data_IF_972548623526
#
_entry.id   IF_972548623526
#
_cell.length_a   1.000
_cell.length_b   1.000
_cell.length_c   1.000
_cell.angle_alpha   90.00
_cell.angle_beta   90.00
_cell.angle_gamma   90.00
#
_symmetry.space_group_name_H-M   'P 1'
#
loop_
_entity.id
_entity.type
_entity.pdbx_description
1 polymer ?
#
# COMPACT_ATOMS: atom_id res chain seq x y z
N UNK A 1 12.85 10.50 -39.39
CA UNK A 1 10.96 9.86 -39.91
C UNK A 1 10.60 8.78 -38.99
N UNK A 2 10.19 9.07 -37.95
CA UNK A 2 9.33 8.01 -36.79
C UNK A 2 8.01 7.82 -37.62
N UNK A 3 7.91 6.18 -37.54
CA UNK A 3 7.11 6.16 -38.51
C UNK A 3 5.68 5.72 -37.29
N UNK A 4 4.53 6.28 -37.72
CA UNK A 4 3.27 6.60 -36.46
C UNK A 4 3.28 5.35 -36.33
N UNK A 5 3.03 5.07 -34.63
CA UNK A 5 2.80 4.04 -34.32
C UNK A 5 1.34 4.47 -33.90
N UNK A 6 0.15 3.41 -34.81
CA UNK A 6 -1.20 3.81 -34.03
C UNK A 6 -1.17 3.76 -32.56
N UNK A 7 -1.94 5.00 -32.05
CA UNK A 7 -2.30 4.70 -31.01
C UNK A 7 -3.29 3.63 -30.26
N UNK A 8 -2.70 2.99 -29.77
CA UNK A 8 -3.21 1.50 -29.26
C UNK A 8 -4.54 2.20 -28.70
N UNK A 9 -6.10 2.18 -28.93
CA UNK A 9 -7.26 2.50 -27.98
C UNK A 9 -7.07 1.40 -26.43
N UNK A 10 -5.85 0.75 -26.41
CA UNK A 10 -6.29 -0.24 -25.27
C UNK A 10 -5.09 0.69 -24.60
N UNK A 11 -5.65 0.44 -22.81
CA UNK A 11 -4.49 1.00 -21.92
C UNK A 11 -3.57 0.09 -21.77
N UNK A 12 -2.13 0.67 -21.73
CA UNK A 12 -1.03 0.61 -21.67
C UNK A 12 -0.33 0.85 -19.71
N UNK A 13 0.26 -0.48 -19.74
CA UNK A 13 1.10 -0.60 -18.28
C UNK A 13 2.40 -0.81 -18.32
N UNK A 14 3.84 -0.03 -18.35
CA UNK A 14 4.95 -0.50 -18.20
C UNK A 14 5.18 -0.89 -16.42
N UNK A 15 5.94 -2.12 -16.60
CA UNK A 15 6.06 -2.55 -14.97
C UNK A 15 7.67 -2.57 -14.95
N UNK A 16 8.47 -2.03 -13.85
CA UNK A 16 9.74 -2.50 -13.56
C UNK A 16 9.62 -2.75 -12.69
N UNK A 17 10.25 -4.06 -12.68
CA UNK A 17 10.30 -5.28 -11.65
C UNK A 17 9.37 -6.08 -11.69
N UNK A 18 9.56 -7.29 -11.88
CA UNK A 18 8.46 -8.43 -12.06
C UNK A 18 9.05 -9.02 -10.60
N UNK A 19 9.37 -8.45 -9.46
CA UNK A 19 9.15 -9.31 -7.87
C UNK A 19 7.68 -9.48 -7.80
N UNK A 20 7.43 -9.89 -6.44
CA UNK A 20 5.99 -10.35 -5.63
C UNK A 20 5.10 -9.32 -6.15
N UNK A 21 4.86 -7.66 -6.19
CA UNK A 21 4.03 -6.82 -6.21
C UNK A 21 3.96 -6.92 -7.69
N UNK A 22 4.93 -6.49 -8.28
CA UNK A 22 4.75 -6.20 -9.58
C UNK A 22 4.59 -7.63 -10.65
N UNK A 23 5.08 -8.97 -10.34
CA UNK A 23 4.95 -9.27 -10.95
C UNK A 23 3.56 -10.28 -10.99
N UNK A 24 2.54 -9.92 -9.39
CA UNK A 24 1.19 -10.20 -9.22
C UNK A 24 0.28 -8.82 -10.07
N UNK A 25 0.52 -8.00 -10.42
CA UNK A 25 0.09 -6.89 -10.99
C UNK A 25 0.39 -7.66 -12.46
N UNK A 26 1.42 -7.57 -13.18
CA UNK A 26 1.87 -8.16 -14.61
C UNK A 26 0.74 -9.20 -14.88
N UNK A 27 1.06 -10.51 -13.82
CA UNK A 27 -0.24 -11.50 -14.07
C UNK A 27 -1.69 -11.49 -14.25
N UNK A 28 -2.20 -10.21 -13.30
CA UNK A 28 -3.19 -9.95 -13.07
C UNK A 28 -3.67 -8.99 -14.79
N UNK A 29 -2.70 -8.01 -15.19
CA UNK A 29 -3.39 -7.46 -16.12
C UNK A 29 -3.22 -8.12 -17.51
N UNK A 30 -2.34 -8.84 -17.40
CA UNK A 30 -2.11 -9.79 -18.70
C UNK A 30 -3.13 -10.60 -19.29
N UNK A 31 -4.21 -10.65 -18.14
CA UNK A 31 -5.76 -11.45 -18.75
C UNK A 31 -6.36 -10.68 -19.23
N UNK A 32 -6.16 -9.13 -19.34
CA UNK A 32 -7.32 -8.01 -19.38
C UNK A 32 -7.61 -8.06 -20.79
N UNK A 33 -8.20 -8.18 -21.84
CA UNK A 33 -7.82 -7.83 -23.57
C UNK A 33 -7.76 -6.78 -23.43
N UNK A 34 -8.10 -5.61 -22.73
CA UNK A 34 -7.92 -4.44 -23.19
C UNK A 34 -7.12 -3.21 -22.72
N UNK A 35 -6.03 -3.89 -21.83
CA UNK A 35 -4.55 -3.90 -21.33
C UNK A 35 -3.48 -4.48 -21.93
N UNK A 36 -2.57 -3.46 -22.14
CA UNK A 36 -1.31 -4.19 -23.20
C UNK A 36 -0.30 -3.88 -21.66
N UNK A 37 0.76 -5.15 -21.73
CA UNK A 37 1.78 -5.54 -20.11
C UNK A 37 2.97 -5.60 -20.86
N UNK A 38 3.79 -3.89 -20.68
CA UNK A 38 5.13 -4.21 -20.86
C UNK A 38 5.77 -4.35 -19.22
N UNK A 39 6.89 -5.23 -19.28
CA UNK A 39 7.44 -5.72 -18.45
C UNK A 39 9.40 -5.51 -18.64
N UNK A 40 9.76 -4.95 -17.68
CA UNK A 40 11.22 -4.81 -17.21
C UNK A 40 11.74 -5.70 -16.06
N UNK A 41 12.71 -6.56 -15.97
CA UNK A 41 13.34 -7.26 -14.91
C UNK A 41 15.00 -7.15 -14.94
N UNK A 42 15.84 -6.67 -13.54
CA UNK A 42 16.60 -6.51 -13.42
C UNK A 42 17.42 -7.88 -13.87
N UNK A 43 17.13 -9.31 -13.72
CA UNK A 43 17.60 -10.43 -14.56
C UNK A 43 16.40 -11.07 -14.95
N UNK A 44 16.38 -11.78 -16.26
CA UNK A 44 15.60 -12.16 -16.92
C UNK A 44 15.04 -13.27 -16.79
N UNK A 45 15.25 -14.44 -15.76
CA UNK A 45 14.62 -15.36 -15.39
C UNK A 45 12.82 -15.43 -15.43
N UNK A 46 12.41 -14.22 -15.14
CA UNK A 46 10.85 -14.38 -15.50
C UNK A 46 10.24 -14.76 -16.22
N UNK A 47 11.44 -14.08 -17.89
CA UNK A 47 10.94 -13.25 -18.83
C UNK A 47 9.87 -14.91 -19.80
N UNK A 48 10.67 -16.16 -19.69
CA UNK A 48 9.71 -17.09 -20.62
C UNK A 48 8.37 -17.32 -20.32
N UNK A 49 8.25 -17.40 -18.59
CA UNK A 49 7.04 -17.61 -18.15
C UNK A 49 6.11 -16.02 -18.41
N UNK A 50 6.94 -15.20 -18.26
CA UNK A 50 5.93 -13.53 -18.29
C UNK A 50 5.67 -13.92 -19.73
N UNK A 51 6.60 -14.02 -20.52
CA UNK A 51 6.19 -13.98 -22.22
C UNK A 51 5.17 -14.89 -22.47
N UNK A 52 5.05 -16.44 -21.67
CA UNK A 52 3.68 -17.30 -22.21
C UNK A 52 2.41 -16.78 -21.96
N UNK A 53 2.69 -15.53 -20.94
CA UNK A 53 1.57 -15.26 -20.24
C UNK A 53 0.63 -13.74 -21.19
N UNK A 54 1.69 -13.37 -22.23
CA UNK A 54 1.42 -12.19 -22.89
C UNK A 54 1.91 -11.06 -22.69
N UNK A 55 2.68 -10.91 -21.72
CA UNK A 55 3.73 -9.72 -20.89
C UNK A 55 4.63 -9.63 -22.21
N UNK A 56 4.84 -8.31 -22.80
CA UNK A 56 5.93 -8.08 -23.23
C UNK A 56 7.01 -7.73 -22.76
N UNK A 57 8.47 -8.48 -22.39
CA UNK A 57 9.04 -8.19 -21.81
C UNK A 57 10.79 -7.21 -22.77
N UNK A 58 10.97 -6.12 -22.04
CA UNK A 58 11.96 -4.93 -22.86
C UNK A 58 13.48 -5.48 -22.37
N UNK A 59 14.45 -5.68 -22.59
CA UNK A 59 16.29 -5.34 -22.30
C UNK A 59 16.26 -4.52 -21.86
N UNK A 60 16.26 -3.01 -21.28
CA UNK A 60 16.57 -2.06 -20.91
C UNK A 60 15.18 -1.70 -20.65
N UNK A 61 15.75 -0.78 -19.35
CA UNK A 61 14.34 -0.21 -18.63
C UNK A 61 14.57 0.88 -18.96
N UNK A 62 14.96 1.65 -20.01
CA UNK A 62 14.75 2.70 -20.95
C UNK A 62 13.83 2.68 -21.92
N UNK A 63 13.70 1.12 -21.93
CA UNK A 63 12.96 1.20 -23.60
C UNK A 63 11.28 1.10 -23.21
N UNK A 64 10.59 0.81 -21.53
CA UNK A 64 9.38 0.82 -21.36
C UNK A 64 9.11 2.03 -21.57
N UNK A 65 10.10 3.64 -21.48
CA UNK A 65 9.79 4.84 -21.24
C UNK A 65 9.89 4.69 -22.70
N UNK A 66 10.05 4.74 -23.35
CA UNK A 66 10.03 4.63 -25.22
C UNK A 66 8.86 4.06 -25.58
N UNK A 67 8.25 3.61 -25.19
CA UNK A 67 6.71 2.46 -25.67
C UNK A 67 5.54 3.56 -25.01
N UNK A 68 5.93 4.42 -23.87
CA UNK A 68 4.81 5.67 -23.85
C UNK A 68 3.78 5.15 -23.29
N UNK A 69 3.76 4.33 -22.42
CA UNK A 69 2.92 3.52 -21.60
C UNK A 69 1.34 4.88 -20.92
N UNK A 70 0.41 4.31 -20.32
CA UNK A 70 -0.03 5.24 -19.84
C UNK A 70 0.03 5.27 -17.97
N UNK A 71 0.60 4.23 -17.99
CA UNK A 71 1.28 4.28 -16.29
C UNK A 71 2.64 3.98 -16.45
N UNK A 72 3.41 4.01 -16.03
CA UNK A 72 4.97 3.17 -15.77
C UNK A 72 4.95 3.06 -14.41
N UNK A 73 5.22 1.96 -13.85
CA UNK A 73 5.09 1.87 -12.71
C UNK A 73 6.35 0.67 -11.81
N UNK A 74 6.92 1.90 -10.85
CA UNK A 74 7.99 1.21 -10.36
C UNK A 74 8.34 0.35 -9.20
N UNK A 75 8.34 -1.13 -9.67
CA UNK A 75 8.25 -2.34 -8.18
C UNK A 75 9.76 -2.69 -8.22
N UNK A 76 10.74 -1.59 -8.39
CA UNK A 76 12.14 -2.31 -7.57
C UNK A 76 12.06 -1.85 -6.28
N UNK A 77 13.11 -2.58 -5.42
CA UNK A 77 13.60 -1.94 -4.65
C UNK A 77 14.07 -0.26 -4.17
N UNK A 78 13.49 0.27 -2.95
CA UNK A 78 13.59 1.80 -2.74
C UNK A 78 15.30 2.26 -3.10
N UNK A 79 16.00 1.49 -2.79
CA UNK A 79 17.58 1.59 -2.90
C UNK A 79 17.68 1.90 -4.11
N UNK A 80 17.17 1.05 -5.39
CA UNK A 80 17.52 1.43 -7.00
C UNK A 80 16.78 2.38 -7.58
N UNK A 81 15.88 3.26 -6.92
CA UNK A 81 15.30 4.09 -7.75
C UNK A 81 15.74 5.40 -8.08
N UNK A 82 16.39 5.85 -7.43
CA UNK A 82 17.62 6.67 -7.85
C UNK A 82 17.94 6.18 -9.18
N UNK A 83 18.80 5.31 -9.35
CA UNK A 83 19.60 5.01 -10.82
C UNK A 83 18.70 4.56 -11.78
N UNK A 84 17.55 3.97 -11.24
CA UNK A 84 16.30 3.83 -12.11
C UNK A 84 15.14 4.92 -12.56
N UNK A 85 15.47 5.82 -12.33
CA UNK A 85 14.72 7.47 -12.68
C UNK A 85 16.06 8.17 -13.38
N UNK A 86 16.51 8.01 -13.19
CA UNK A 86 17.74 8.66 -13.79
C UNK A 86 17.81 7.99 -15.45
N UNK A 87 17.91 5.78 -15.27
CA UNK A 87 17.71 5.68 -16.86
C UNK A 87 16.89 5.99 -17.34
N UNK A 88 15.22 6.48 -17.04
CA UNK A 88 14.08 6.40 -17.55
C UNK A 88 13.72 7.93 -17.95
N UNK A 89 14.55 8.64 -17.35
CA UNK A 89 14.17 10.36 -17.16
C UNK A 89 14.47 10.69 -18.58
N UNK A 90 15.02 11.03 -19.47
CA UNK A 90 16.13 11.36 -20.93
C UNK A 90 14.40 11.10 -21.83
N UNK A 91 13.75 10.18 -21.66
CA UNK A 91 12.89 9.55 -22.25
C UNK A 91 11.61 9.40 -21.62
N UNK A 92 11.08 9.48 -21.05
CA UNK A 92 9.81 9.68 -20.54
C UNK A 92 9.04 11.09 -21.31
N UNK A 93 7.84 10.67 -22.01
CA UNK A 93 6.65 11.82 -22.23
C UNK A 93 6.15 12.08 -21.18
N UNK A 94 6.32 13.06 -20.80
CA UNK A 94 5.70 13.59 -19.81
C UNK A 94 3.92 13.97 -20.03
N UNK A 95 3.96 14.00 -21.13
CA UNK A 95 2.64 14.91 -21.40
C UNK A 95 1.48 13.44 -21.59
N UNK A 96 1.95 11.93 -21.98
CA UNK A 96 0.93 11.02 -22.12
C UNK A 96 1.62 10.04 -20.66
N UNK A 97 2.58 9.52 -20.07
CA UNK A 97 2.89 8.85 -19.17
C UNK A 97 2.64 9.19 -17.84
N UNK A 98 2.45 8.69 -16.84
CA UNK A 98 1.76 8.89 -15.85
C UNK A 98 2.97 7.76 -14.93
N UNK A 99 3.95 8.19 -14.33
CA UNK A 99 4.79 7.69 -13.25
C UNK A 99 4.35 7.08 -12.06
N UNK A 100 4.69 6.14 -11.62
CA UNK A 100 3.67 5.60 -10.23
C UNK A 100 4.86 4.57 -9.45
N UNK A 101 4.82 4.23 -8.14
CA UNK A 101 5.61 3.18 -7.67
C UNK A 101 4.44 2.19 -6.55
N UNK A 102 5.37 1.57 -5.69
CA UNK A 102 4.71 0.73 -4.95
C UNK A 102 5.65 0.44 -3.80
N UNK A 103 6.28 1.29 -3.30
CA UNK A 103 6.93 1.79 -2.00
C UNK A 103 6.30 2.07 -0.73
N UNK A 104 7.15 1.27 -0.09
CA UNK A 104 6.69 1.46 1.74
C UNK A 104 6.56 2.84 2.15
N UNK A 105 7.33 3.90 1.74
CA UNK A 105 7.91 5.06 1.71
C UNK A 105 7.84 6.12 0.84
N UNK A 106 6.79 7.25 1.17
CA UNK A 106 5.93 7.86 0.00
C UNK A 106 7.20 9.17 0.00
N UNK A 107 7.33 9.74 0.99
CA UNK A 107 8.12 11.20 0.94
C UNK A 107 9.58 11.13 0.36
N UNK A 108 10.41 9.75 1.13
CA UNK A 108 11.29 9.65 -0.06
C UNK A 108 11.30 9.14 -1.58
N UNK A 109 10.41 8.85 -2.10
CA UNK A 109 10.44 7.58 -3.55
C UNK A 109 9.90 9.56 -4.20
N UNK A 110 9.32 10.49 -3.15
CA UNK A 110 8.80 11.60 -4.34
C UNK A 110 9.92 12.41 -4.03
N UNK A 111 10.72 12.20 -3.11
CA UNK A 111 12.07 13.40 -2.78
C UNK A 111 13.21 12.96 -4.19
N UNK A 112 12.89 11.78 -4.04
CA UNK A 112 13.69 10.45 -5.58
C UNK A 112 13.83 11.14 -6.99
N UNK A 113 12.31 11.15 -7.22
CA UNK A 113 11.29 11.52 -8.15
C UNK A 113 11.33 12.80 -8.78
N UNK A 114 11.53 13.54 -7.67
CA UNK A 114 11.70 15.22 -7.78
C UNK A 114 13.29 15.43 -7.82
N UNK A 115 14.28 14.84 -7.53
CA UNK A 115 15.78 14.72 -7.93
C UNK A 115 15.46 14.63 -9.65
N UNK A 116 15.37 13.49 -9.95
CA UNK A 116 15.07 13.34 -11.26
C UNK A 116 14.34 13.99 -12.51
N UNK A 117 13.77 14.91 -11.88
CA UNK A 117 13.05 15.88 -12.57
C UNK A 117 11.66 15.62 -13.08
N UNK A 118 11.07 14.68 -12.43
CA UNK A 118 10.35 13.53 -12.88
C UNK A 118 8.91 14.21 -11.99
N UNK A 119 8.78 14.87 -11.13
CA UNK A 119 7.81 15.43 -10.45
C UNK A 119 6.40 15.53 -10.82
N UNK A 120 6.54 16.42 -11.64
CA UNK A 120 5.34 16.84 -12.72
C UNK A 120 4.22 15.75 -13.82
N UNK A 121 5.28 14.58 -13.42
CA UNK A 121 4.47 12.93 -14.03
C UNK A 121 4.10 11.78 -13.04
N UNK A 122 4.17 12.52 -11.42
CA UNK A 122 4.43 11.46 -10.81
C UNK A 122 3.05 10.94 -9.93
N UNK A 123 2.66 9.98 -9.57
CA UNK A 123 2.00 10.06 -8.76
C UNK A 123 2.35 8.66 -7.61
N UNK A 124 2.48 8.98 -6.67
CA UNK A 124 2.52 7.92 -5.22
C UNK A 124 1.31 6.69 -5.58
N UNK A 125 2.11 5.35 -5.51
CA UNK A 125 1.24 4.57 -5.02
C UNK A 125 1.87 3.38 -3.83
N UNK A 126 1.05 2.59 -2.69
CA UNK A 126 1.49 1.75 -2.41
C UNK A 126 0.08 0.71 -2.03
N UNK A 127 0.44 -0.57 -2.76
CA UNK A 127 -0.68 -1.42 -2.03
C UNK A 127 -0.19 -1.96 -0.89
N UNK A 128 -1.61 -2.14 0.22
CA UNK A 128 -1.33 -3.13 1.39
C UNK A 128 -1.67 -3.99 1.20
N UNK A 129 -0.51 -4.89 0.64
CA UNK A 129 -0.98 -6.27 0.30
C UNK A 129 1.09 -6.64 0.43
N UNK A 130 0.56 -8.20 0.76
CA UNK A 130 2.38 -8.38 0.80
C UNK A 130 2.35 -9.95 1.13
N UNK A 131 3.42 -10.41 1.34
CA UNK A 131 3.46 -11.63 1.71
C UNK A 131 4.72 -11.78 2.30
N UNK A 132 5.60 -12.47 3.58
CA UNK A 132 6.81 -13.18 4.01
C UNK A 132 7.38 -13.32 2.64
N UNK A 133 7.03 -13.68 1.67
CA UNK A 133 8.08 -14.70 0.26
C UNK A 133 8.21 -13.69 -0.63
N UNK A 134 9.04 -13.55 -1.92
CA UNK A 134 9.81 -12.59 -2.70
C UNK A 134 9.93 -13.07 -4.14
N UNK A 135 10.11 -12.37 -4.99
CA UNK A 135 10.26 -12.54 -6.43
C UNK A 135 9.00 -13.43 -6.93
N UNK A 136 9.71 -13.39 -8.62
CA UNK A 136 8.18 -13.86 -9.28
C UNK A 136 7.35 -15.08 -8.85
N UNK A 137 8.29 -15.89 -8.74
CA UNK A 137 7.52 -17.32 -8.06
C UNK A 137 6.42 -17.17 -6.82
N UNK A 138 6.75 -16.11 -6.40
CA UNK A 138 5.84 -15.88 -4.76
C UNK A 138 4.52 -14.49 -5.37
N UNK A 139 4.26 -14.48 -6.73
CA UNK A 139 3.70 -13.33 -7.71
C UNK A 139 2.84 -14.54 -7.75
N UNK A 140 1.02 -13.82 -7.47
CA UNK A 140 0.20 -14.71 -8.00
C UNK A 140 -0.91 -13.25 -8.44
N UNK A 141 -1.95 -13.21 -9.72
CA UNK A 141 -2.66 -12.57 -10.20
C UNK A 141 -3.78 -12.28 -8.95
N UNK A 142 -3.93 -13.28 -8.37
CA UNK A 142 -4.81 -13.13 -7.14
C UNK A 142 -4.48 -12.29 -6.00
N UNK A 143 -3.01 -12.51 -5.62
CA UNK A 143 -2.23 -11.70 -4.33
C UNK A 143 -3.07 -10.30 -4.18
N UNK A 144 -3.39 -9.16 -5.13
CA UNK A 144 -3.91 -7.96 -5.00
C UNK A 144 -5.21 -7.59 -4.98
N UNK A 145 -6.10 -8.89 -5.04
CA UNK A 145 -7.58 -8.92 -4.90
C UNK A 145 -8.28 -8.53 -3.64
N UNK A 146 -8.88 -7.10 -4.13
CA UNK A 146 -9.54 -6.47 -3.14
C UNK A 146 -8.86 -5.88 -2.18
N UNK A 147 -7.82 -5.78 -2.60
CA UNK A 147 -6.19 -4.78 -1.68
C UNK A 147 -6.62 -3.37 -2.15
N UNK A 148 -6.32 -2.62 -0.85
CA UNK A 148 -6.35 -1.27 -0.62
C UNK A 148 -5.11 -0.82 -0.61
N UNK A 149 -5.21 0.62 -1.44
CA UNK A 149 -3.49 1.40 -2.67
C UNK A 149 -3.97 2.53 -1.89
N UNK A 150 -2.77 2.92 -1.23
CA UNK A 150 -2.24 4.14 -0.67
C UNK A 150 -2.28 5.14 -2.34
N UNK A 151 -2.19 5.96 -2.25
CA UNK A 151 -1.95 6.99 -3.43
C UNK A 151 -2.10 8.49 -2.86
N UNK A 152 -0.87 8.94 -3.27
CA UNK A 152 -0.18 10.03 -2.59
C UNK A 152 -0.01 11.25 -3.71
N UNK A 153 -0.66 12.32 -3.53
CA UNK A 153 -0.25 13.66 -4.31
C UNK A 153 -0.09 14.52 -3.32
N UNK A 154 0.68 15.76 -4.39
CA UNK A 154 0.99 17.05 -3.94
C UNK A 154 0.00 18.40 -4.67
N UNK A 155 0.31 19.35 -4.41
CA UNK A 155 0.44 20.35 -5.23
C UNK A 155 0.47 20.54 -6.81
N UNK A 156 1.57 19.52 -7.12
CA UNK A 156 1.59 19.92 -8.62
C UNK A 156 0.81 18.60 -9.31
N UNK A 157 0.43 17.52 -8.59
CA UNK A 157 0.17 16.73 -9.08
C UNK A 157 -1.35 17.00 -9.67
N UNK A 158 -1.46 16.37 -11.29
CA UNK A 158 -2.62 16.57 -12.11
C UNK A 158 -3.72 15.28 -11.80
N UNK A 159 -5.12 16.04 -11.72
CA UNK A 159 -6.17 15.26 -12.12
C UNK A 159 -6.36 13.62 -12.66
N UNK A 160 -5.83 13.99 -14.19
CA UNK A 160 -5.77 12.99 -15.09
C UNK A 160 -5.13 11.86 -14.95
N UNK A 161 -3.68 12.49 -13.99
CA UNK A 161 -2.79 11.19 -13.66
C UNK A 161 -3.38 10.40 -12.75
N UNK A 162 -3.70 10.97 -11.43
CA UNK A 162 -4.26 10.40 -10.76
C UNK A 162 -5.43 9.22 -11.31
N UNK A 163 -6.39 10.01 -12.13
CA UNK A 163 -7.24 8.65 -12.87
C UNK A 163 -6.54 8.11 -13.80
N UNK A 164 -5.13 7.76 -14.48
CA UNK A 164 -5.10 7.04 -14.54
C UNK A 164 -4.78 5.62 -13.67
N UNK A 165 -3.59 5.74 -12.61
CA UNK A 165 -3.52 5.26 -11.44
C UNK A 165 -5.13 4.69 -10.91
N UNK A 166 -5.71 5.36 -10.96
CA UNK A 166 -7.41 4.79 -10.53
C UNK A 166 -8.04 3.85 -11.62
N UNK A 167 -7.93 4.11 -13.10
CA UNK A 167 -8.27 3.37 -14.13
C UNK A 167 -7.39 1.59 -13.83
N UNK A 168 -6.35 1.89 -13.87
CA UNK A 168 -5.40 0.54 -13.34
C UNK A 168 -5.88 -0.10 -11.83
N UNK A 169 -6.03 0.82 -10.73
CA UNK A 169 -6.44 0.04 -9.14
C UNK A 169 -7.56 -0.31 -9.35
N UNK A 170 -8.84 0.56 -9.57
CA UNK A 170 -10.21 0.51 -9.32
C UNK A 170 -11.06 -0.21 -10.44
N UNK A 171 -10.55 -0.18 -11.51
CA UNK A 171 -11.45 -0.20 -13.06
C UNK A 171 -10.89 -1.88 -13.79
N UNK A 172 -9.54 -1.51 -13.51
CA UNK A 172 -8.48 -3.17 -14.52
C UNK A 172 -8.97 -4.00 -13.09
N UNK A 173 -7.95 -3.33 -12.26
CA UNK A 173 -7.71 -4.58 -10.66
C UNK A 173 -8.57 -5.37 -9.98
N UNK A 174 -9.94 -4.21 -10.57
CA UNK A 174 -10.86 -3.94 -8.94
C UNK A 174 -10.34 -4.13 -7.25
N UNK A 175 -9.88 -3.16 -7.54
CA UNK A 175 -8.85 -2.71 -6.23
C UNK A 175 -9.74 -2.00 -5.48
N UNK A 176 -9.59 -1.57 -4.54
CA UNK A 176 -9.77 0.46 -3.84
C UNK A 176 -8.57 1.30 -3.53
N UNK A 177 -8.62 2.14 -3.49
CA UNK A 177 -8.23 3.52 -3.18
C UNK A 177 -8.16 4.40 -2.11
N UNK A 178 -7.58 4.99 -1.33
CA UNK A 178 -7.29 6.13 -0.66
C UNK A 178 -6.82 6.92 -1.14
N UNK A 179 -6.79 7.88 -1.27
CA UNK A 179 -5.85 9.25 -1.40
C UNK A 179 -5.55 10.11 -0.43
N UNK A 180 -3.97 10.31 0.16
CA UNK A 180 -3.90 11.11 1.28
C UNK A 180 -2.28 11.89 0.47
N UNK A 181 -1.84 12.94 1.05
CA UNK A 181 -0.45 13.37 1.51
C UNK A 181 0.50 12.15 1.56
N UNK A 182 1.88 12.63 1.02
CA UNK A 182 3.41 11.42 1.56
C UNK A 182 3.31 11.54 3.18
N UNK A 183 3.17 12.70 3.51
CA UNK A 183 3.27 12.78 5.45
C UNK A 183 2.34 11.94 6.18
N UNK A 184 1.34 12.19 5.46
CA UNK A 184 0.34 11.05 5.89
C UNK A 184 0.41 9.52 6.12
N UNK A 185 0.71 9.15 5.15
CA UNK A 185 1.07 8.00 4.37
C UNK A 185 1.81 7.33 5.37
N UNK A 186 3.41 8.20 5.39
CA UNK A 186 4.64 7.73 5.93
C UNK A 186 4.21 7.56 7.26
N UNK A 187 3.83 8.45 7.84
CA UNK A 187 3.05 8.40 9.57
C UNK A 187 1.89 7.17 9.96
N UNK A 188 1.10 6.97 8.91
CA UNK A 188 0.27 6.01 8.97
C UNK A 188 1.12 4.45 9.17
N UNK A 189 1.73 4.50 7.80
CA UNK A 189 2.58 3.47 7.77
C UNK A 189 3.75 2.57 9.11
N UNK A 190 4.31 3.51 9.53
CA UNK A 190 4.82 3.72 10.57
C UNK A 190 3.88 2.96 11.51
N UNK A 191 2.81 3.56 12.09
CA UNK A 191 2.17 3.45 13.46
C UNK A 191 1.72 1.85 13.12
N UNK A 192 0.62 1.43 11.84
CA UNK A 192 0.58 0.33 11.63
C UNK A 192 1.45 -0.69 10.71
N UNK A 193 2.86 -0.49 10.62
CA UNK A 193 3.18 -1.73 9.88
C UNK A 193 5.05 -1.13 10.53
N UNK A 194 5.59 -0.31 10.41
CA UNK A 194 7.09 -0.34 10.62
C UNK A 194 7.37 -0.68 12.46
N UNK A 195 6.73 0.23 13.26
CA UNK A 195 6.81 0.25 14.34
C UNK A 195 6.15 -1.37 15.06
N UNK A 196 5.43 -1.82 14.36
CA UNK A 196 4.65 -3.33 14.78
C UNK A 196 6.25 -4.01 14.59
N UNK A 197 6.72 -3.94 13.41
CA UNK A 197 7.97 -4.90 13.33
C UNK A 197 9.01 -4.68 14.03
N UNK A 198 9.58 -3.61 14.02
CA UNK A 198 10.32 -3.50 15.24
C UNK A 198 9.97 -3.64 16.93
N UNK A 199 8.75 -3.57 17.30
CA UNK A 199 8.15 -4.45 18.57
C UNK A 199 8.21 -5.39 18.46
N UNK A 200 7.70 -6.21 17.57
CA UNK A 200 7.55 -7.54 17.14
C UNK A 200 9.39 -8.59 16.87
N UNK A 201 10.26 -7.86 17.03
CA UNK A 201 12.14 -7.57 16.74
C UNK A 201 12.55 -8.15 17.89
N UNK A 202 11.89 -6.82 18.87
CA UNK A 202 12.40 -6.94 20.10
C UNK A 202 12.10 -7.69 21.20
N UNK A 203 10.83 -8.12 21.20
CA UNK A 203 10.17 -9.23 21.38
C UNK A 203 10.68 -10.40 21.83
N UNK A 204 11.09 -10.65 20.33
CA UNK A 204 12.04 -11.86 19.88
C UNK A 204 13.21 -11.96 20.18
N UNK A 205 13.88 -10.66 20.54
CA UNK A 205 15.16 -10.72 20.71
C UNK A 205 15.12 -11.02 22.71
N UNK A 206 14.34 -10.46 23.09
CA UNK A 206 14.00 -10.51 24.85
C UNK A 206 13.98 -12.05 24.69
N UNK A 207 13.03 -12.89 24.14
CA UNK A 207 13.34 -14.35 24.30
C UNK A 207 14.49 -15.22 24.11
N UNK A 208 15.16 -14.37 22.88
CA UNK A 208 16.84 -15.58 22.68
C UNK A 208 17.78 -14.97 24.50
N UNK A 209 17.34 -14.20 24.64
CA UNK A 209 18.55 -13.68 25.41
C UNK A 209 17.83 -14.71 27.27
N UNK A 210 16.39 -14.92 27.30
CA UNK A 210 16.21 -15.65 28.19
C UNK A 210 17.08 -17.08 28.79
N UNK A 211 17.43 -17.69 30.15
CA UNK A 211 17.82 -19.02 30.32
C UNK A 211 16.72 -19.76 30.16
N UNK A 212 15.48 -19.78 30.64
CA UNK A 212 14.47 -20.35 30.51
C UNK A 212 13.62 -20.64 28.81
N UNK A 213 14.52 -19.87 27.98
CA UNK A 213 13.63 -19.82 26.18
C UNK A 213 13.37 -21.04 25.95
N UNK A 214 13.95 -22.24 26.01
CA UNK A 214 13.24 -23.66 25.95
C UNK A 214 11.70 -23.64 26.59
N UNK A 215 12.08 -23.62 27.60
CA UNK A 215 10.02 -23.85 28.35
C UNK A 215 9.88 -22.76 27.77
N UNK A 216 9.50 -21.50 27.76
CA UNK A 216 9.02 -20.59 27.46
C UNK A 216 8.30 -21.16 25.96
N UNK A 217 9.16 -21.32 24.88
CA UNK A 217 8.64 -21.88 23.81
C UNK A 217 7.88 -22.76 23.57
N UNK A 218 7.82 -23.91 24.77
CA UNK A 218 7.03 -25.08 24.67
C UNK A 218 5.88 -24.33 25.12
N UNK A 219 5.69 -23.59 26.06
CA UNK A 219 4.72 -23.08 26.87
C UNK A 219 3.75 -22.03 25.75
N UNK A 220 4.25 -21.60 24.63
CA UNK A 220 4.01 -20.31 23.75
C UNK A 220 2.50 -20.76 23.02
N UNK A 221 1.99 -20.03 22.79
CA UNK A 221 0.26 -20.09 22.37
C UNK A 221 0.27 -18.98 21.12
N UNK A 222 -1.10 -18.52 21.32
CA UNK A 222 -1.59 -17.67 20.57
C UNK A 222 -1.40 -16.53 20.72
N UNK A 223 -0.68 -15.59 21.43
CA UNK A 223 -0.30 -14.35 22.15
C UNK A 223 1.07 -14.26 21.22
N UNK A 224 1.75 -15.25 21.34
CA UNK A 224 3.51 -15.12 21.42
C UNK A 224 3.59 -15.20 19.49
N UNK A 225 3.14 -16.66 19.20
CA UNK A 225 2.43 -16.94 18.06
C UNK A 225 2.17 -15.04 16.92
N UNK A 226 1.04 -14.55 17.68
CA UNK A 226 0.75 -13.40 16.84
C UNK A 226 1.28 -12.38 16.81
N UNK A 227 1.52 -12.34 18.12
CA UNK A 227 2.66 -10.65 18.47
C UNK A 227 3.87 -11.15 17.55
N UNK A 228 4.80 -12.05 17.29
CA UNK A 228 6.17 -12.21 16.74
C UNK A 228 6.25 -12.92 15.36
N UNK A 229 4.46 -12.88 14.97
CA UNK A 229 4.26 -13.03 13.69
C UNK A 229 5.66 -12.33 12.55
N UNK A 230 5.36 -11.33 12.48
CA UNK A 230 5.94 -10.36 11.43
C UNK A 230 7.15 -10.18 11.73
N UNK A 231 8.20 -10.32 12.97
CA UNK A 231 9.39 -10.58 13.26
C UNK A 231 10.23 -12.16 12.31
N UNK A 232 9.32 -12.43 11.43
CA UNK A 232 9.76 -13.74 10.94
C UNK A 232 9.89 -13.22 9.46
N UNK A 233 9.45 -11.84 8.87
CA UNK A 233 9.64 -11.51 7.57
C UNK A 233 11.62 -11.25 7.57
N UNK A 234 12.12 -11.44 6.10
CA UNK A 234 13.65 -11.38 5.92
C UNK A 234 13.76 -10.00 6.65
N UNK A 235 15.13 -10.51 7.75
CA UNK A 235 15.51 -9.20 8.51
C UNK A 235 15.99 -7.78 7.88
N UNK A 236 16.43 -8.45 6.48
CA UNK A 236 17.08 -6.98 5.69
C UNK A 236 16.28 -6.28 4.88
N UNK A 237 14.58 -6.82 4.62
CA UNK A 237 13.68 -6.52 3.98
C UNK A 237 12.47 -5.61 5.22
N UNK A 238 12.90 -5.59 6.58
CA UNK A 238 12.32 -4.97 7.55
C UNK A 238 13.23 -3.51 8.07
N UNK A 239 14.56 -4.33 7.63
CA UNK A 239 15.61 -2.83 7.97
C UNK A 239 15.98 -1.49 6.97
N UNK A 240 15.44 -2.84 5.85
CA UNK A 240 15.22 -1.68 4.52
C UNK A 240 13.97 -0.48 4.85
N UNK A 241 12.35 -1.09 4.89
CA UNK A 241 11.99 -0.44 5.39
C UNK A 241 11.62 0.64 6.31
N UNK A 242 12.00 0.22 7.69
CA UNK A 242 12.07 0.77 9.00
C UNK A 242 13.01 1.59 8.83
N UNK A 243 14.09 1.33 7.27
CA UNK A 243 15.03 2.80 7.87
C UNK A 243 15.01 3.68 6.96
N UNK A 244 14.31 3.69 5.89
CA UNK A 244 13.49 4.66 4.63
C UNK A 244 12.57 5.48 5.68
N UNK A 245 12.16 5.08 6.90
CA UNK A 245 10.64 5.86 7.45
C UNK A 245 11.11 5.84 8.93
N UNK A 246 12.83 5.98 9.10
CA UNK A 246 13.18 6.04 10.81
C UNK A 246 12.52 7.19 11.82
N UNK A 247 11.77 8.20 11.37
CA UNK A 247 12.04 9.30 11.93
C UNK A 247 10.32 9.33 12.70
N UNK A 248 9.28 8.47 11.94
CA UNK A 248 8.49 8.53 11.82
C UNK A 248 8.07 7.01 12.93
N UNK A 249 8.95 6.09 12.58
CA UNK A 249 9.25 5.04 13.49
C UNK A 249 9.40 5.27 14.70
N UNK A 250 11.02 5.95 14.71
CA UNK A 250 11.27 6.25 16.07
C UNK A 250 10.68 7.13 17.14
N UNK A 251 9.70 8.13 16.44
CA UNK A 251 8.35 8.82 17.30
C UNK A 251 7.75 7.88 17.72
N UNK A 252 7.40 6.93 17.83
CA UNK A 252 6.19 6.54 17.65
C UNK A 252 7.07 4.90 19.01
N UNK A 253 8.19 4.40 18.17
CA UNK A 253 8.99 3.41 19.56
C UNK A 253 8.89 4.03 20.88
N UNK A 254 9.22 5.18 21.05
CA UNK A 254 8.92 6.42 22.21
C UNK A 254 8.01 6.18 22.99
N UNK A 255 6.65 6.16 22.56
CA UNK A 255 5.31 5.62 22.85
C UNK A 255 5.02 4.97 23.17
N UNK A 256 5.42 3.85 22.52
CA UNK A 256 5.25 2.35 22.87
C UNK A 256 6.05 2.31 24.20
N UNK A 257 7.57 2.47 24.14
CA UNK A 257 9.02 2.92 25.44
C UNK A 257 8.51 3.11 26.84
N UNK A 258 7.03 4.47 26.11
CA UNK A 258 6.87 5.09 27.76
C UNK A 258 5.52 4.26 28.06
N UNK A 259 4.50 3.52 27.09
CA UNK A 259 3.45 2.97 27.55
C UNK A 259 3.81 1.47 28.65
N UNK A 260 5.14 1.08 27.91
CA UNK A 260 6.06 -0.25 28.36
C UNK A 260 6.51 0.25 29.98
N UNK A 261 7.11 1.17 30.18
CA UNK A 261 7.98 1.62 31.23
C UNK A 261 6.60 2.08 32.29
N UNK A 262 5.66 2.76 31.78
CA UNK A 262 4.94 3.57 32.33
C UNK A 262 3.84 1.73 33.52
N UNK A 263 3.95 0.54 32.55
CA UNK A 263 3.36 -0.91 32.64
C UNK A 263 3.92 -1.65 34.49
N UNK A 264 5.45 -1.64 33.66
CA UNK A 264 6.48 -1.63 34.61
C UNK A 264 6.80 -0.93 35.72
N UNK A 265 6.42 0.34 35.61
CA UNK A 265 6.37 0.87 37.43
C UNK A 265 5.70 0.95 37.92
N UNK A 266 3.94 0.71 37.18
CA UNK A 266 2.81 0.33 37.83
C UNK A 266 3.14 -1.28 38.19
N UNK A 267 3.46 -2.53 38.01
CA UNK A 267 3.55 -3.58 38.43
C UNK A 267 4.58 -3.80 39.75
N UNK A 268 5.44 -2.46 39.42
CA UNK A 268 6.47 -2.52 41.05
C UNK A 268 5.73 -2.33 42.09
N UNK A 269 4.93 -1.82 42.20
CA UNK A 269 3.82 -1.06 43.38
C UNK A 269 3.34 -2.35 44.13
N UNK A 270 2.60 -1.76 45.24
CA UNK A 270 2.25 -2.85 46.19
C UNK A 270 0.75 -2.63 45.58
N UNK A 271 0.43 -3.83 45.40
CA UNK A 271 -0.93 -4.38 44.76
C UNK A 271 -2.24 -3.69 45.45
N UNK A 272 -2.01 -3.45 46.63
CA UNK A 272 -3.58 -2.14 46.69
C UNK A 272 -3.25 -0.91 45.68
N UNK A 273 -1.88 -0.12 46.27
CA UNK A 273 -1.53 0.88 45.24
C UNK A 273 -2.10 0.92 43.74
N UNK A 274 -1.29 -0.30 43.43
CA UNK A 274 -1.59 -0.42 41.87
C UNK A 274 -3.19 -1.24 40.87
N UNK A 275 -4.12 -1.38 41.97
CA UNK A 275 -4.99 -2.08 41.23
C UNK A 275 -5.76 -1.04 40.50
N UNK A 276 -5.65 0.14 40.95
CA UNK A 276 -6.73 1.37 39.99
C UNK A 276 -6.08 1.51 38.82
N UNK A 277 -4.61 1.63 39.18
CA UNK A 277 -3.89 1.99 37.73
C UNK A 277 -3.87 0.95 36.89
N UNK A 278 -3.89 -0.41 37.61
CA UNK A 278 -4.19 -1.34 36.40
C UNK A 278 -4.98 -1.57 35.54
N UNK A 279 -6.65 -1.30 36.35
CA UNK A 279 -7.54 -1.36 35.53
C UNK A 279 -7.69 0.06 34.54
N UNK A 280 -7.23 0.88 35.17
CA UNK A 280 -7.01 2.23 33.95
C UNK A 280 -6.38 1.65 32.67
N UNK A 281 -5.10 1.36 32.88
CA UNK A 281 -4.13 0.53 31.58
C UNK A 281 -5.02 -0.54 30.75
N UNK A 282 -5.57 -1.32 31.65
CA UNK A 282 -5.77 -2.78 30.78
C UNK A 282 -7.22 -2.19 30.15
N UNK A 283 -7.96 -0.72 30.53
CA UNK A 283 -8.97 -0.47 29.86
C UNK A 283 -8.74 0.41 28.63
N UNK A 284 -7.56 1.02 28.87
CA UNK A 284 -7.24 2.27 27.42
C UNK A 284 -7.67 1.57 26.05
N UNK A 285 -7.23 0.23 26.16
CA UNK A 285 -7.66 0.05 25.02
C UNK A 285 -8.84 -0.72 24.28
N UNK A 286 -9.82 -0.32 25.37
CA UNK A 286 -11.23 -1.04 25.06
C UNK A 286 -12.02 -0.31 23.97
N UNK A 287 -12.04 0.84 23.51
CA UNK A 287 -12.00 1.40 22.09
C UNK A 287 -11.87 0.33 20.69
N UNK A 288 -10.81 -0.01 20.73
CA UNK A 288 -10.03 -0.75 19.73
C UNK A 288 -10.45 -2.73 20.24
N UNK A 289 -10.66 -2.72 21.43
CA UNK A 289 -10.84 -4.05 21.49
C UNK A 289 -13.05 -4.15 21.12
N UNK A 290 -13.67 -3.64 21.21
CA UNK A 290 -15.13 -3.22 20.84
C UNK A 290 -14.77 -2.78 19.29
N UNK A 291 -14.37 -2.20 18.48
CA UNK A 291 -13.92 -2.21 17.08
C UNK A 291 -13.75 -3.54 17.06
N UNK A 292 -12.49 -4.67 16.94
CA UNK A 292 -12.37 -5.83 16.70
C UNK A 292 -13.56 -6.50 17.06
N UNK A 293 -13.79 -6.49 17.77
CA UNK A 293 -15.10 -7.37 18.43
C UNK A 293 -16.23 -7.57 17.09
N UNK A 294 -16.70 -6.17 16.82
CA UNK A 294 -17.66 -5.94 15.86
C UNK A 294 -16.90 -6.23 14.67
N UNK A 295 -16.19 -6.05 13.90
CA UNK A 295 -15.76 -7.07 12.68
C UNK A 295 -15.13 -8.74 12.69
N UNK A 296 -15.21 -9.01 13.87
CA UNK A 296 -15.28 -10.00 13.99
C UNK A 296 -16.48 -11.02 13.48
N UNK A 297 -17.31 -9.96 14.42
CA UNK A 297 -19.00 -10.93 14.53
C UNK A 297 -19.57 -10.41 12.72
N UNK A 298 -19.40 -9.43 12.43
CA UNK A 298 -19.81 -9.21 10.82
C UNK A 298 -18.92 -10.27 9.84
N UNK A 299 -17.96 -10.67 9.72
CA UNK A 299 -17.15 -11.30 9.25
C UNK A 299 -18.02 -13.10 9.09
N UNK A 300 -18.31 -13.01 10.89
CA UNK A 300 -19.13 -14.60 10.47
C UNK A 300 -20.92 -14.43 10.12
N UNK A 301 -21.35 -13.56 10.35
CA UNK A 301 -22.59 -13.71 9.78
C UNK A 301 -22.70 -12.85 8.10
N UNK A 302 -21.77 -12.92 7.56
CA UNK A 302 -21.71 -12.26 6.13
C UNK A 302 -21.54 -13.59 5.40
N UNK A 303 -21.64 -15.42 6.37
CA UNK A 303 -21.76 -16.33 5.42
C UNK A 303 -23.06 -17.06 5.08
N UNK A 304 -23.77 -16.07 5.78
CA UNK A 304 -25.88 -16.19 5.39
C UNK A 304 -26.45 -15.35 5.08
N UNK A 305 -26.21 -14.29 4.98
CA UNK A 305 -27.23 -12.73 4.37
C UNK A 305 -27.17 -12.19 2.97
N UNK A 306 -27.52 -12.52 1.98
CA UNK A 306 -26.95 -12.21 0.44
C UNK A 306 -27.60 -10.91 0.04
N UNK A 307 -28.69 -10.24 0.80
CA UNK A 307 -29.86 -8.94 0.27
C UNK A 307 -29.24 -7.86 1.01
N UNK A 308 -29.50 -7.89 3.17
CA UNK A 308 -29.42 -7.11 4.09
C UNK A 308 -28.17 -6.29 3.53
N UNK A 309 -26.91 -7.10 3.03
CA UNK A 309 -25.16 -6.46 2.74
C UNK A 309 -25.53 -5.45 2.26
N UNK A 310 -26.28 -5.95 0.48
CA UNK A 310 -26.14 -4.56 -0.04
C UNK A 310 -26.69 -3.67 0.40
N UNK A 311 -28.12 -3.53 0.81
CA UNK A 311 -28.35 -2.31 1.30
C UNK A 311 -27.79 -1.35 2.47
N UNK A 312 -27.12 -2.16 3.03
CA UNK A 312 -25.80 -1.56 3.96
C UNK A 312 -24.58 -0.69 3.55
N UNK A 313 -24.40 -1.78 2.24
CA UNK A 313 -23.03 -1.41 1.02
C UNK A 313 -23.65 0.29 0.57
N UNK A 314 -24.89 0.37 0.08
CA UNK A 314 -25.27 1.33 -0.50
C UNK A 314 -25.61 2.54 0.41
N UNK A 315 -26.28 2.37 1.70
CA UNK A 315 -25.83 3.27 2.80
C UNK A 315 -24.53 4.16 3.29
N UNK A 316 -23.98 3.78 2.37
CA UNK A 316 -22.46 4.16 2.98
C UNK A 316 -21.75 4.55 1.98
N UNK A 317 -22.29 4.63 0.57
CA UNK A 317 -21.43 4.78 -0.18
C UNK A 317 -21.80 6.24 -0.92
N UNK A 318 -20.97 7.02 -1.85
CA UNK A 318 -21.41 8.44 -2.07
C UNK A 318 -20.97 8.57 -3.56
N UNK A 319 -21.21 9.23 -4.23
CA UNK A 319 -20.44 9.57 -5.47
C UNK A 319 -20.46 10.68 -5.72
N UNK A 320 -19.13 10.65 -5.83
CA UNK A 320 -18.13 12.00 -6.17
C UNK A 320 -17.98 12.22 -7.67
N UNK A 321 -17.97 13.35 -8.39
CA UNK A 321 -17.96 13.86 -9.57
C UNK A 321 -16.96 14.95 -9.65
N UNK A 322 -15.83 14.94 -10.47
CA UNK A 322 -14.94 15.61 -10.90
C UNK A 322 -15.68 17.11 -11.44
N UNK A 323 -15.55 17.97 -11.02
CA UNK A 323 -16.21 19.39 -11.14
C UNK A 323 -14.90 20.48 -11.34
N UNK A 324 -14.77 20.98 -12.42
CA UNK A 324 -13.61 22.11 -12.74
C UNK A 324 -13.46 23.15 -12.07
N UNK A 325 -14.43 23.60 -11.31
CA UNK A 325 -14.74 24.49 -9.96
C UNK A 325 -14.27 24.44 -8.65
N UNK A 326 -13.83 22.54 -8.87
CA UNK A 326 -13.39 22.44 -7.14
C UNK A 326 -12.10 21.90 -6.65
N UNK A 327 -11.20 22.03 -5.86
CA UNK A 327 -10.58 21.67 -4.99
C UNK A 327 -10.27 19.96 -4.82
N UNK A 328 -10.28 19.20 -5.94
CA UNK A 328 -10.24 17.94 -6.21
C UNK A 328 -9.58 16.89 -5.21
N UNK A 329 -8.11 17.74 -4.74
CA UNK A 329 -6.96 17.01 -3.92
C UNK A 329 -7.72 17.27 -2.65
N UNK A 330 -8.14 18.50 -2.25
CA UNK A 330 -8.65 18.32 -0.50
C UNK A 330 -10.19 17.70 -0.12
N UNK A 331 -11.19 17.71 -1.42
CA UNK A 331 -12.46 16.67 -1.01
C UNK A 331 -11.57 15.22 -1.01
N UNK A 332 -11.03 14.45 -1.55
CA UNK A 332 -10.39 13.29 -1.65
C UNK A 332 -9.47 13.14 -0.29
N UNK A 333 -8.48 14.05 -0.32
CA UNK A 333 -7.72 13.87 1.43
C UNK A 333 -8.91 13.86 2.34
N UNK A 334 -9.72 14.77 2.61
CA UNK A 334 -11.08 14.73 3.30
C UNK A 334 -11.96 13.49 3.57
N UNK A 335 -12.07 12.72 2.23
CA UNK A 335 -12.66 11.77 1.87
C UNK A 335 -11.67 10.27 2.65
N UNK A 336 -10.70 10.13 2.45
CA UNK A 336 -10.21 9.36 3.52
C UNK A 336 -9.72 9.65 5.23
N UNK A 337 -9.72 10.98 5.06
CA UNK A 337 -9.42 11.29 6.51
C UNK A 337 -10.40 11.00 7.64
N UNK A 338 -11.84 10.45 6.51
CA UNK A 338 -13.30 10.14 6.85
C UNK A 338 -12.92 8.75 7.11
N UNK A 339 -12.22 8.25 6.75
CA UNK A 339 -12.35 6.58 6.76
C UNK A 339 -13.12 5.98 5.17
N UNK A 340 -13.06 7.00 4.28
CA UNK A 340 -13.68 6.50 2.84
C UNK A 340 -12.50 5.94 1.80
N UNK A 341 -13.04 4.77 1.07
CA UNK A 341 -12.18 4.79 0.13
C UNK A 341 -13.11 4.61 -1.05
N UNK A 342 -12.04 5.00 -1.99
CA UNK A 342 -12.20 4.69 -3.48
C UNK A 342 -12.59 3.29 -4.18
N UNK A 343 -13.80 2.99 -4.49
CA UNK A 343 -14.20 1.49 -4.68
C UNK A 343 -14.75 1.04 -6.24
N UNK A 344 -15.09 2.37 -6.66
CA UNK A 344 -15.35 2.54 -8.17
C UNK A 344 -15.65 3.54 -9.06
N UNK A 345 -14.56 3.64 -10.29
CA UNK A 345 -14.01 4.47 -11.37
C UNK A 345 -14.90 4.34 -12.26
N UNK A 346 -15.42 5.37 -12.73
CA UNK A 346 -16.54 6.20 -14.36
C UNK A 346 -15.83 6.90 -14.85
N UNK A 347 -15.87 6.95 -16.32
CA UNK A 347 -15.66 8.47 -17.07
C UNK A 347 -14.83 8.05 -18.02
N UNK A 348 -15.44 8.43 -19.14
CA UNK A 348 -14.67 8.15 -20.49
C UNK A 348 -13.32 9.24 -21.01
N UNK A 349 -12.07 9.38 -21.03
CA UNK A 349 -11.50 9.59 -22.06
C UNK A 349 -11.18 11.89 -21.77
N UNK A 350 -11.91 12.44 -20.52
CA UNK A 350 -11.57 13.69 -20.22
C UNK A 350 -11.74 13.78 -18.43
N UNK A 351 -11.61 14.74 -18.06
CA UNK A 351 -11.80 14.92 -16.81
C UNK A 351 -13.26 15.19 -16.65
N UNK A 352 -13.68 16.01 -17.02
CA UNK A 352 -15.42 16.59 -16.85
C UNK A 352 -16.20 15.17 -16.54
N UNK A 353 -16.08 14.14 -17.70
CA UNK A 353 -17.08 12.94 -17.12
C UNK A 353 -16.40 11.87 -15.46
N UNK A 354 -15.53 12.42 -15.02
CA UNK A 354 -14.52 11.46 -14.41
C UNK A 354 -15.93 11.25 -12.83
N UNK A 355 -16.54 10.37 -12.66
CA UNK A 355 -17.16 9.56 -11.20
C UNK A 355 -16.33 9.01 -10.28
N UNK A 356 -16.39 8.95 -8.76
CA UNK A 356 -15.64 7.72 -8.38
C UNK A 356 -16.87 7.71 -7.11
N UNK A 357 -16.93 5.95 -6.74
CA UNK A 357 -17.96 5.56 -6.06
C UNK A 357 -16.83 5.66 -4.60
N UNK A 358 -17.45 6.23 -3.70
CA UNK A 358 -16.42 6.44 -2.83
C UNK A 358 -17.60 5.92 -1.30
N UNK A 359 -16.42 4.48 -0.69
CA UNK A 359 -17.51 3.97 0.28
C UNK A 359 -16.70 3.92 1.82
N UNK A 360 -17.86 4.79 2.81
CA UNK A 360 -17.15 4.59 3.79
C UNK A 360 -17.30 3.40 4.79
N UNK A 361 -15.97 3.26 5.61
CA UNK A 361 -15.70 2.38 7.08
C UNK A 361 -16.40 2.53 7.75
N UNK A 362 -17.68 1.82 8.23
CA UNK A 362 -18.73 2.62 9.36
C UNK A 362 -18.26 1.87 10.15
N UNK A 363 -17.25 0.97 10.82
CA UNK A 363 -16.50 0.18 11.70
C UNK A 363 -15.53 1.11 12.18
N UNK A 364 -15.28 1.80 11.67
CA UNK A 364 -13.90 2.96 11.94
C UNK A 364 -14.39 4.67 13.09
N UNK A 365 -15.64 4.46 12.66
CA UNK A 365 -16.46 5.61 13.31
C UNK A 365 -16.28 5.31 15.07
N UNK A 366 -16.03 4.39 15.35
CA UNK A 366 -16.07 3.39 17.19
C UNK A 366 -14.49 4.17 17.54
N UNK A 367 -13.47 4.27 16.85
CA UNK A 367 -12.33 3.91 17.65
C UNK A 367 -11.78 5.51 17.73
#
# INVERSE_FOLDING_TARGET
>A
MVEDAEFSQKFSVGIVGLGLIGGSLAKRLAKLANCNVYAWNRHNEPYDEAKSLGITCVEKVQDLAKLRPNVLILCNALAAMPSILHEIAPYIDKSCTTISDVGSVKTLVREQVKDAGLQDCYVGAHPMAGSEFTGWKASSDELLNGALWALTVDDSTEFWRVRNILQMIVSLCKNRAIVLDDATHDNSAALISHMPHVVATALANVLCEQSNRAIALQLSAGSWRDMTRVALTDSQRTRAMVSENRHNTAKLLRSVISELTFAANMLDNDVETADALEQEFFAKAQSWREYKYLQRNSSKTSTQQSDDAKQNDDANSRLWKYDSQINWQQELLESARSGESIIEFYGFNTNESSQLLLRADSSLNNL
#
